data_IF_174923907169
#
_entry.id   IF_174923907169
#
_cell.length_a   1.000
_cell.length_b   1.000
_cell.length_c   1.000
_cell.angle_alpha   90.00
_cell.angle_beta   90.00
_cell.angle_gamma   90.00
#
_symmetry.space_group_name_H-M   'P 1'
#
loop_
_entity.id
_entity.type
_entity.pdbx_description
1 polymer ?
#
# COMPACT_ATOMS: atom_id res chain seq x y z
N UNK A 1 -18.98 18.86 3.23
CA UNK A 1 -19.27 18.74 1.64
C UNK A 1 -18.12 17.65 1.48
N UNK A 2 -17.04 18.00 0.81
CA UNK A 2 -15.79 17.52 0.33
C UNK A 2 -15.43 16.17 0.84
N UNK A 3 -15.69 16.03 2.08
CA UNK A 3 -15.28 15.04 3.00
C UNK A 3 -16.27 13.68 2.95
N UNK A 4 -17.57 14.20 2.96
CA UNK A 4 -18.55 12.78 2.35
C UNK A 4 -18.46 12.59 1.09
N UNK A 5 -17.99 12.98 0.06
CA UNK A 5 -17.65 12.88 -1.57
C UNK A 5 -16.71 11.65 -1.32
N UNK A 6 -15.58 12.05 -0.71
CA UNK A 6 -14.79 11.52 -0.66
C UNK A 6 -15.00 9.49 0.12
N UNK A 7 -15.52 9.43 0.95
CA UNK A 7 -15.70 8.92 2.10
C UNK A 7 -16.75 8.03 1.32
N UNK A 8 -17.70 8.50 0.64
CA UNK A 8 -18.67 7.95 -0.29
C UNK A 8 -18.09 7.37 -1.50
N UNK A 9 -16.91 7.72 -1.91
CA UNK A 9 -16.08 6.68 -3.01
C UNK A 9 -15.24 5.82 -2.66
N UNK A 10 -15.06 6.07 -1.48
CA UNK A 10 -13.89 5.44 -0.87
C UNK A 10 -14.07 3.51 -0.42
N UNK A 11 -15.33 3.87 0.42
CA UNK A 11 -16.09 2.87 1.65
C UNK A 11 -16.64 2.18 0.10
N UNK A 12 -17.49 2.29 -0.49
CA UNK A 12 -18.03 1.23 -1.38
C UNK A 12 -16.72 0.47 -2.25
N UNK A 13 -15.70 1.27 -2.45
CA UNK A 13 -14.08 0.59 -3.09
C UNK A 13 -13.82 -0.84 -2.15
N UNK A 14 -13.82 -0.60 -0.62
CA UNK A 14 -13.26 -1.71 0.44
C UNK A 14 -13.84 -2.83 0.14
N UNK A 15 -15.10 -3.11 -0.05
CA UNK A 15 -15.51 -4.56 -0.27
C UNK A 15 -14.97 -5.06 -1.80
N UNK A 16 -14.90 -4.46 -2.70
CA UNK A 16 -13.96 -4.42 -3.98
C UNK A 16 -12.80 -5.17 -3.62
N UNK A 17 -11.94 -4.29 -2.72
CA UNK A 17 -10.49 -4.24 -2.57
C UNK A 17 -10.42 -6.14 -1.78
N UNK A 18 -11.41 -6.03 -0.97
CA UNK A 18 -11.22 -7.67 -0.29
C UNK A 18 -11.70 -8.54 -1.30
N UNK A 19 -12.51 -8.46 -2.03
CA UNK A 19 -12.85 -9.88 -3.39
C UNK A 19 -11.51 -9.17 -3.98
N UNK A 20 -11.48 -8.63 -4.59
CA UNK A 20 -10.38 -8.74 -5.80
C UNK A 20 -9.49 -7.76 -5.54
N UNK A 21 -8.31 -8.60 -4.50
CA UNK A 21 -7.25 -7.62 -4.31
C UNK A 21 -6.40 -6.44 -5.40
N UNK A 22 -6.17 -6.71 -6.24
CA UNK A 22 -5.77 -6.18 -7.21
C UNK A 22 -6.60 -4.78 -7.37
N UNK A 23 -7.82 -4.36 -7.46
CA UNK A 23 -8.39 -2.98 -7.05
C UNK A 23 -7.98 -2.50 -6.18
N UNK A 24 -7.56 -2.73 -4.95
CA UNK A 24 -7.26 -2.26 -3.70
C UNK A 24 -6.16 -2.22 -3.49
N UNK A 25 -5.12 -2.63 -4.22
CA UNK A 25 -3.60 -1.67 -5.00
C UNK A 25 -3.98 -0.70 -5.48
N UNK A 26 -4.29 -0.89 -6.69
CA UNK A 26 -5.31 0.19 -7.24
C UNK A 26 -5.59 1.43 -6.23
N UNK A 27 -6.14 1.35 -5.46
CA UNK A 27 -7.31 2.09 -4.28
C UNK A 27 -6.14 2.73 -3.62
N UNK A 28 -5.58 1.69 -3.09
CA UNK A 28 -4.13 2.21 -2.58
C UNK A 28 -3.18 3.30 -2.95
N UNK A 29 -2.80 2.73 -4.47
CA UNK A 29 -1.62 3.75 -4.95
C UNK A 29 -2.73 4.89 -5.37
N UNK A 30 -3.85 5.69 -5.72
CA UNK A 30 -4.29 6.14 -5.89
C UNK A 30 -4.50 6.96 -4.89
N UNK A 31 -4.52 6.41 -3.48
CA UNK A 31 -4.89 7.13 -1.83
C UNK A 31 -3.26 7.62 -1.71
N UNK A 32 -2.16 6.70 -1.82
CA UNK A 32 -0.91 6.83 -1.74
C UNK A 32 -0.35 8.55 -2.65
N UNK A 33 -0.52 8.14 -3.89
CA UNK A 33 0.19 9.27 -4.71
C UNK A 33 -0.92 10.61 -4.94
N UNK A 34 -1.80 10.61 -4.70
CA UNK A 34 -2.71 12.01 -4.76
C UNK A 34 -3.21 12.34 -3.55
N UNK A 35 -2.78 11.61 -2.55
CA UNK A 35 -3.48 12.23 -1.27
C UNK A 35 -4.44 13.07 -0.67
N UNK A 36 -6.03 12.78 -1.27
CA UNK A 36 -6.99 13.11 -1.47
C UNK A 36 -7.60 13.20 -0.58
N UNK A 37 -6.96 13.10 0.40
CA UNK A 37 -7.75 13.12 2.16
C UNK A 37 -6.63 14.59 2.66
N UNK A 38 -5.52 14.90 1.83
CA UNK A 38 -5.38 16.31 2.28
C UNK A 38 -5.89 18.01 1.88
N UNK A 39 -6.89 17.37 0.81
CA UNK A 39 -7.89 18.26 0.26
C UNK A 39 -9.38 18.65 1.08
N UNK A 40 -9.66 17.46 1.99
CA UNK A 40 -10.53 17.86 3.18
C UNK A 40 -10.28 18.48 4.17
N UNK A 41 -10.97 19.30 4.76
CA UNK A 41 -11.11 20.19 6.31
C UNK A 41 -11.55 19.78 6.83
N UNK A 42 -12.45 18.18 7.11
CA UNK A 42 -12.67 18.12 8.41
C UNK A 42 -12.35 17.03 8.52
N UNK A 43 -13.39 15.88 9.00
CA UNK A 43 -13.18 14.45 9.63
C UNK A 43 -12.00 13.59 8.89
N UNK A 44 -12.53 13.74 7.41
CA UNK A 44 -12.03 13.27 6.32
C UNK A 44 -10.44 13.70 5.74
N UNK A 45 -9.88 14.42 6.89
CA UNK A 45 -8.65 14.90 6.98
C UNK A 45 -7.35 13.88 7.59
N UNK A 46 -7.63 13.73 9.22
CA UNK A 46 -6.92 13.20 9.82
C UNK A 46 -7.40 11.60 9.68
N UNK A 47 -8.24 10.99 8.86
CA UNK A 47 -8.40 9.61 8.57
C UNK A 47 -7.55 8.78 7.96
N UNK A 48 -6.82 8.11 8.53
CA UNK A 48 -5.73 7.10 7.69
C UNK A 48 -6.21 5.89 7.02
N UNK A 49 -7.06 6.62 5.69
CA UNK A 49 -7.24 6.02 4.52
C UNK A 49 -6.46 5.18 3.79
N UNK A 50 -4.94 5.75 3.79
CA UNK A 50 -4.30 4.85 3.26
C UNK A 50 -3.71 3.35 3.72
N UNK A 51 -4.03 3.21 5.33
CA UNK A 51 -3.71 2.20 6.13
C UNK A 51 -4.95 1.47 5.66
N UNK A 52 -6.34 2.24 6.03
CA UNK A 52 -7.14 0.77 5.79
C UNK A 52 -7.51 1.00 4.51
N UNK A 53 -6.99 1.05 3.59
CA UNK A 53 -6.97 0.49 1.76
C UNK A 53 -5.64 -0.66 2.15
N UNK A 54 -4.67 -0.54 2.90
CA UNK A 54 -3.70 -0.97 2.96
C UNK A 54 -4.04 -2.82 3.90
N UNK A 55 -4.76 -2.35 4.70
CA UNK A 55 -4.92 -3.54 5.73
C UNK A 55 -6.68 -4.45 4.66
N UNK A 56 -7.30 -3.94 4.31
CA UNK A 56 -7.91 -4.61 3.51
C UNK A 56 -7.90 -5.35 2.36
N UNK A 57 -6.76 -4.36 1.31
CA UNK A 57 -5.84 -5.46 0.95
C UNK A 57 -5.25 -6.28 0.98
N UNK A 58 -4.41 -6.69 2.30
CA UNK A 58 -3.17 -7.41 2.75
C UNK A 58 -4.58 -8.53 3.49
N UNK A 59 -5.66 -8.20 3.64
CA UNK A 59 -6.51 -9.09 4.46
C UNK A 59 -6.95 -10.16 2.92
N UNK A 60 -7.76 -9.25 2.00
CA UNK A 60 -8.36 -9.81 0.92
C UNK A 60 -7.08 -10.83 -0.35
N UNK A 61 -6.48 -10.27 -0.14
CA UNK A 61 -4.58 -11.43 -0.12
C UNK A 61 -4.95 -12.22 0.23
N UNK A 62 -4.76 -12.33 1.84
CA UNK A 62 -4.43 -13.81 2.74
C UNK A 62 -6.11 -14.88 2.23
N UNK A 63 -7.15 -13.91 2.13
CA UNK A 63 -8.48 -14.93 1.66
C UNK A 63 -8.52 -15.43 0.66
N UNK A 64 -8.11 -14.24 -0.28
CA UNK A 64 -8.22 -14.95 -2.19
C UNK A 64 -7.63 -15.95 -2.03
N UNK A 65 -8.16 -16.91 -3.23
CA UNK A 65 -7.51 -17.89 -3.86
C UNK A 65 -7.20 -17.52 -4.97
N UNK A 66 -6.43 -16.65 -5.35
CA UNK A 66 -5.69 -16.31 -6.43
C UNK A 66 -4.08 -16.75 -6.00
N UNK A 67 -3.10 -17.24 -6.91
CA UNK A 67 -1.82 -17.79 -7.08
C UNK A 67 -0.90 -16.58 -6.38
N UNK A 68 -0.70 -16.85 -4.67
CA UNK A 68 0.47 -15.57 -4.50
C UNK A 68 1.66 -16.61 -4.59
N UNK A 69 2.50 -15.92 -5.90
CA UNK A 69 3.59 -15.50 -5.88
C UNK A 69 4.40 -14.19 -6.17
N UNK A 70 5.49 -14.85 -5.79
CA UNK A 70 6.64 -13.41 -5.80
C UNK A 70 7.37 -13.80 -7.15
N UNK A 71 7.47 -12.55 -8.01
CA UNK A 71 8.57 -13.09 -9.17
C UNK A 71 9.76 -13.18 -8.48
N UNK A 72 10.55 -14.07 -9.04
CA UNK A 72 11.82 -14.86 -8.68
C UNK A 72 12.74 -13.72 -9.58
N UNK A 73 12.85 -12.45 -9.28
CA UNK A 73 13.49 -11.56 -10.31
C UNK A 73 15.06 -11.22 -9.09
N UNK A 74 15.98 -10.97 -9.35
CA UNK A 74 16.57 -10.82 -8.67
C UNK A 74 16.61 -9.60 -7.88
N UNK A 75 16.03 -8.47 -8.59
CA UNK A 75 15.38 -6.91 -8.13
C UNK A 75 14.64 -7.15 -6.65
N UNK A 76 13.55 -8.04 -6.76
CA UNK A 76 13.44 -8.69 -5.98
C UNK A 76 14.12 -9.07 -4.49
N UNK A 77 14.93 -9.85 -4.39
CA UNK A 77 16.05 -10.32 -3.63
C UNK A 77 16.37 -9.03 -3.08
N UNK A 78 17.47 -8.04 -3.97
CA UNK A 78 17.98 -7.23 -3.70
C UNK A 78 17.18 -6.30 -2.91
N UNK A 79 15.84 -6.05 -3.36
CA UNK A 79 14.84 -4.80 -2.13
C UNK A 79 14.95 -5.64 -1.05
N UNK A 80 14.59 -6.86 -0.97
CA UNK A 80 14.37 -7.75 0.45
C UNK A 80 15.49 -7.62 1.13
N UNK A 81 17.14 -7.59 0.66
CA UNK A 81 17.98 -7.44 1.13
C UNK A 81 18.61 -5.61 1.88
N UNK A 82 17.62 -4.91 0.90
CA UNK A 82 17.84 -3.48 1.15
C UNK A 82 16.98 -3.19 2.49
N UNK A 83 15.97 -3.87 2.24
CA UNK A 83 15.04 -4.12 3.69
C UNK A 83 15.03 -4.66 4.59
N UNK A 84 16.00 -5.64 4.83
CA UNK A 84 17.04 -6.22 6.13
C UNK A 84 18.07 -5.02 6.12
N UNK A 85 19.01 -4.42 5.49
CA UNK A 85 20.00 -3.89 5.52
C UNK A 85 19.50 -2.35 6.47
N UNK A 86 18.28 -1.60 5.65
CA UNK A 86 17.88 -0.78 6.31
C UNK A 86 17.46 -1.12 7.91
N UNK A 87 16.77 -2.04 8.54
CA UNK A 87 16.18 -2.46 9.67
C UNK A 87 17.31 -2.75 10.18
N UNK A 88 18.49 -3.33 10.02
CA UNK A 88 20.10 -3.27 10.70
C UNK A 88 20.65 -2.07 10.97
N UNK A 89 20.65 -1.14 10.00
CA UNK A 89 21.20 -0.13 10.24
C UNK A 89 20.33 1.58 11.11
N UNK A 90 18.92 0.94 11.04
CA UNK A 90 17.87 1.72 12.17
C UNK A 90 18.24 1.60 13.82
N UNK A 91 18.71 0.02 13.69
CA UNK A 91 18.99 -0.61 15.52
C UNK A 91 20.23 0.48 15.75
N UNK A 92 21.14 0.57 14.57
CA UNK A 92 22.18 1.44 14.84
C UNK A 92 22.09 2.84 15.31
N UNK A 93 20.95 3.72 14.84
CA UNK A 93 20.95 4.78 14.58
C UNK A 93 20.91 5.33 15.82
N UNK A 94 22.01 7.06 16.21
CA UNK A 94 22.47 7.85 16.79
C UNK A 94 20.92 8.35 16.96
N UNK A 95 19.81 8.32 16.32
CA UNK A 95 18.37 9.01 17.11
C UNK A 95 17.62 8.05 16.56
N UNK A 96 17.66 7.15 17.45
CA UNK A 96 16.40 6.17 17.13
C UNK A 96 14.62 6.07 17.35
N UNK A 97 14.20 7.01 17.62
CA UNK A 97 13.23 7.60 17.86
C UNK A 97 12.75 7.67 16.25
N UNK A 98 13.56 8.84 15.67
CA UNK A 98 13.21 9.25 14.19
C UNK A 98 13.52 8.27 13.25
N UNK A 99 14.39 7.21 13.70
CA UNK A 99 14.71 5.77 12.57
C UNK A 99 13.71 5.23 12.46
N UNK A 100 13.22 5.00 13.59
CA UNK A 100 11.94 3.64 13.93
C UNK A 100 10.80 4.10 12.93
N UNK A 101 10.28 5.48 13.47
CA UNK A 101 8.88 6.27 12.61
C UNK A 101 9.35 6.79 11.46
N UNK A 102 10.88 6.53 10.84
CA UNK A 102 11.07 6.63 9.38
C UNK A 102 11.20 4.76 8.82
N UNK A 103 11.43 4.13 9.65
CA UNK A 103 11.32 2.41 9.45
C UNK A 103 9.96 1.88 9.03
N UNK A 104 8.98 2.55 10.24
CA UNK A 104 7.87 2.14 10.02
C UNK A 104 7.13 3.01 8.47
N UNK A 105 7.36 4.09 8.04
CA UNK A 105 6.70 4.40 6.77
C UNK A 105 7.50 3.55 5.66
N UNK A 106 8.60 3.45 5.99
CA UNK A 106 9.64 2.27 4.66
C UNK A 106 8.93 1.55 4.87
N UNK A 107 8.75 0.65 5.09
CA UNK A 107 8.15 -0.84 5.51
C UNK A 107 7.05 -1.18 5.30
N UNK A 108 6.10 0.05 5.61
CA UNK A 108 4.80 -0.48 4.85
C UNK A 108 4.85 0.08 3.58
N UNK A 109 5.54 0.82 2.88
CA UNK A 109 5.65 0.97 1.09
C UNK A 109 6.14 -0.19 1.39
N UNK A 110 6.97 -0.49 1.29
CA UNK A 110 7.88 -1.71 0.62
C UNK A 110 6.88 -2.88 0.63
N UNK A 111 6.38 -3.05 2.07
CA UNK A 111 5.68 -4.36 1.88
C UNK A 111 4.14 -3.96 0.73
N UNK A 112 3.68 -2.75 0.59
CA UNK A 112 2.36 -2.67 -0.78
C UNK A 112 2.99 -2.75 -1.93
N UNK A 113 4.32 -2.66 -2.06
CA UNK A 113 5.12 -2.95 -3.06
C UNK A 113 5.23 -4.27 -3.75
N UNK A 114 5.89 -4.88 -2.51
CA UNK A 114 5.83 -6.56 -2.84
C UNK A 114 4.79 -7.10 -2.54
N UNK A 115 3.30 -6.54 -2.51
CA UNK A 115 2.09 -7.08 -2.25
C UNK A 115 1.49 -6.80 -3.81
N UNK A 116 2.15 -5.29 -4.40
CA UNK A 116 1.77 -4.78 -5.90
C UNK A 116 2.63 -6.14 -6.66
N UNK A 117 3.81 -6.71 -6.76
CA UNK A 117 4.71 -7.07 -7.37
C UNK A 117 4.01 -8.77 -7.42
N UNK A 118 3.15 -9.38 -6.54
CA UNK A 118 2.86 -10.49 -6.60
C UNK A 118 1.41 -10.56 -7.29
N UNK A 119 0.52 -9.48 -6.90
CA UNK A 119 -0.71 -9.69 -7.96
C UNK A 119 -0.65 -9.11 -9.17
N UNK A 120 0.05 -8.02 -9.39
CA UNK A 120 0.02 -7.21 -10.95
C UNK A 120 1.02 -7.86 -11.98
N UNK A 121 0.71 -8.68 -12.19
CA UNK A 121 1.46 -9.98 -13.09
C UNK A 121 1.07 -9.92 -14.56
N UNK A 122 -0.26 -9.34 -14.47
CA UNK A 122 -0.60 -8.76 -16.58
C UNK A 122 -0.22 -7.55 -16.60
N UNK A 123 -0.12 -7.47 -17.86
CA UNK A 123 0.20 -6.21 -18.78
C UNK A 123 -1.06 -5.24 -18.75
N UNK A 124 -2.24 -5.65 -18.49
CA UNK A 124 -3.14 -5.39 -18.46
C UNK A 124 -3.12 -4.59 -16.98
N UNK A 125 -3.44 -5.34 -15.72
CA UNK A 125 -3.01 -4.56 -15.12
C UNK A 125 -1.93 -3.91 -14.35
N UNK A 126 -0.77 -3.99 -15.08
CA UNK A 126 -0.19 -3.54 -14.89
C UNK A 126 -0.10 -1.45 -15.59
N UNK A 127 -0.70 -1.89 -16.48
CA UNK A 127 -0.88 -0.57 -17.36
C UNK A 127 -2.27 0.00 -16.90
N UNK A 128 -3.12 -0.72 -16.10
CA UNK A 128 -4.01 0.18 -15.08
C UNK A 128 -3.88 0.76 -13.53
N UNK A 129 -2.27 0.35 -13.32
CA UNK A 129 -1.18 0.73 -12.09
C UNK A 129 -0.87 1.74 -12.82
N UNK A 130 0.05 2.25 -13.84
CA UNK A 130 0.39 2.97 -14.40
C UNK A 130 -0.35 4.49 -14.61
N UNK A 131 -1.65 4.37 -14.43
CA UNK A 131 -2.90 5.48 -15.00
C UNK A 131 -3.55 5.81 -13.72
N UNK A 132 -2.74 5.29 -12.62
CA UNK A 132 -4.12 5.48 -11.15
C UNK A 132 -2.95 7.02 -10.88
#
# INVERSE_FOLDING_TARGET
MRDLLLVSVFFPMLPFAFIYPWMGILLWSWVSYMSPHRLTFGFAYDMPFGMIAALTTLAGILFSREKKRLPRAPEVIFLLALWAWVTITSFFAIHSDLAWDKWQQVSKILLMTLATMMICRDAGRLRYLAWT
#
